data_IF_316504829532
#
_entry.id   IF_316504829532
#
_cell.length_a   1.000
_cell.length_b   1.000
_cell.length_c   1.000
_cell.angle_alpha   90.00
_cell.angle_beta   90.00
_cell.angle_gamma   90.00
#
_symmetry.space_group_name_H-M   'P 1'
#
loop_
_entity.id
_entity.type
_entity.pdbx_description
1 polymer ?
#
# COMPACT_ATOMS: atom_id res chain seq x y z
N UNK A 1 -1.26 -16.72 -23.37
CA UNK A 1 -0.21 -16.42 -23.30
C UNK A 1 0.17 -15.50 -21.77
N UNK A 2 1.43 -15.65 -21.50
CA UNK A 2 1.57 -15.41 -19.64
C UNK A 2 0.82 -13.75 -19.13
N UNK A 3 -0.41 -13.88 -18.60
CA UNK A 3 -0.84 -13.05 -18.04
C UNK A 3 -0.15 -13.23 -16.10
N UNK A 4 0.47 -13.48 -15.80
CA UNK A 4 0.02 -13.59 -14.50
C UNK A 4 0.83 -12.43 -13.57
N UNK A 5 1.60 -11.73 -13.85
CA UNK A 5 2.38 -10.77 -13.14
C UNK A 5 1.37 -9.74 -12.82
N UNK A 6 1.02 -9.23 -13.71
CA UNK A 6 0.33 -7.74 -13.83
C UNK A 6 -1.03 -8.17 -13.18
N UNK A 7 -1.78 -9.20 -13.67
CA UNK A 7 -2.94 -9.68 -12.88
C UNK A 7 -3.00 -9.98 -11.56
N UNK A 8 -1.67 -10.11 -11.46
CA UNK A 8 -1.72 -11.03 -9.42
C UNK A 8 -1.33 -9.14 -9.10
N UNK A 9 -0.45 -8.29 -9.77
CA UNK A 9 -0.14 -7.11 -9.11
C UNK A 9 -1.59 -6.53 -8.49
N UNK A 10 -2.84 -6.26 -10.50
CA UNK A 10 -3.62 -5.58 -10.08
C UNK A 10 -4.88 -6.12 -8.80
N UNK A 11 -4.45 -7.68 -8.59
CA UNK A 11 -5.48 -8.68 -7.18
C UNK A 11 -5.36 -7.61 -6.59
N UNK A 12 -3.79 -8.43 -5.90
CA UNK A 12 -3.09 -7.57 -5.07
C UNK A 12 -3.38 -5.92 -4.45
N UNK A 13 -3.26 -4.78 -5.22
CA UNK A 13 -4.01 -3.75 -4.78
C UNK A 13 -5.27 -3.90 -4.87
N UNK A 14 -6.40 -4.44 -5.40
CA UNK A 14 -7.61 -4.34 -5.62
C UNK A 14 -7.79 -4.87 -3.29
N UNK A 15 -6.87 -6.29 -2.99
CA UNK A 15 -7.22 -6.71 -1.75
C UNK A 15 -6.80 -5.55 -1.09
N UNK A 16 -6.04 -4.73 -1.29
CA UNK A 16 -5.20 -3.51 -0.31
C UNK A 16 -6.15 -2.44 -0.32
N UNK A 17 -6.43 -2.25 -1.37
CA UNK A 17 -8.10 -1.10 -1.61
C UNK A 17 -9.07 -1.37 -0.29
N UNK A 18 -9.61 -2.57 -0.59
CA UNK A 18 -10.37 -2.97 0.48
C UNK A 18 -10.58 -3.17 1.48
N UNK A 19 -9.23 -3.65 2.07
CA UNK A 19 -8.85 -3.97 3.21
C UNK A 19 -7.87 -2.12 4.13
N UNK A 20 -8.07 -1.37 3.32
CA UNK A 20 -7.90 -0.17 3.61
C UNK A 20 -9.20 0.40 3.42
N UNK A 21 -10.08 0.32 3.11
CA UNK A 21 -11.69 1.13 3.21
C UNK A 21 -11.77 0.09 4.21
N UNK A 22 -12.40 -0.96 4.80
CA UNK A 22 -12.50 -1.93 6.07
C UNK A 22 -11.73 -1.29 7.09
N UNK A 23 -10.58 -0.95 6.87
CA UNK A 23 -9.47 -0.04 7.96
C UNK A 23 -10.12 1.06 8.31
N UNK A 24 -11.16 1.96 7.53
CA UNK A 24 -10.96 3.37 7.66
C UNK A 24 -11.50 3.83 8.75
N UNK A 25 -11.58 3.26 9.71
CA UNK A 25 -11.99 2.80 11.55
C UNK A 25 -11.26 2.53 12.38
N UNK A 26 -10.04 1.65 12.04
CA UNK A 26 -9.07 1.61 13.33
C UNK A 26 -8.37 2.99 12.93
N UNK A 27 -7.42 2.91 13.93
CA UNK A 27 -6.37 3.84 13.72
C UNK A 27 -5.15 4.13 12.77
N UNK A 28 -4.60 5.36 12.62
CA UNK A 28 -3.98 5.90 11.03
C UNK A 28 -2.47 4.69 11.45
N UNK A 29 -2.18 4.61 12.71
CA UNK A 29 -0.80 3.70 13.05
C UNK A 29 -1.07 2.75 12.89
N UNK A 30 -2.06 1.71 13.30
CA UNK A 30 -1.79 0.60 13.31
C UNK A 30 -2.20 -0.10 11.72
N UNK A 31 -3.00 0.74 10.87
CA UNK A 31 -3.54 0.67 9.54
C UNK A 31 -1.81 1.16 8.63
N UNK A 32 -1.20 2.12 8.75
CA UNK A 32 0.00 2.01 8.85
C UNK A 32 1.42 0.73 8.80
N UNK A 33 1.20 0.52 10.02
CA UNK A 33 2.14 -0.83 10.74
C UNK A 33 1.97 -2.11 9.37
N UNK A 34 0.13 -2.31 9.26
CA UNK A 34 -0.35 -3.22 8.59
C UNK A 34 0.42 -3.47 7.29
N UNK A 35 0.08 -2.03 6.45
CA UNK A 35 0.44 -1.55 5.26
C UNK A 35 2.24 -1.88 4.94
N UNK A 36 2.95 -1.66 5.98
CA UNK A 36 4.31 -1.57 5.85
C UNK A 36 4.88 -3.35 5.50
N UNK A 37 3.83 -3.87 6.38
CA UNK A 37 4.51 -5.92 6.57
C UNK A 37 3.82 -5.99 5.37
N UNK A 38 2.93 -6.00 4.45
CA UNK A 38 2.10 -6.11 3.19
C UNK A 38 3.32 -6.02 2.02
N UNK A 39 3.51 -4.64 2.46
CA UNK A 39 4.26 -4.17 1.54
C UNK A 39 6.01 -4.72 1.13
N UNK A 40 6.79 -4.84 2.32
CA UNK A 40 7.53 -5.83 2.62
C UNK A 40 6.94 -7.70 2.17
N UNK A 41 6.38 -7.64 2.71
CA UNK A 41 5.82 -9.31 1.91
C UNK A 41 5.80 -9.17 0.50
N UNK A 42 5.51 -8.39 -0.59
CA UNK A 42 5.46 -8.26 -1.62
C UNK A 42 6.76 -8.03 -2.45
N UNK A 43 7.60 -7.22 -1.88
CA UNK A 43 8.87 -7.35 -1.77
C UNK A 43 9.76 -7.87 -1.73
N UNK A 44 9.65 -8.74 -0.93
CA UNK A 44 10.51 -10.25 -0.22
C UNK A 44 10.74 -11.17 -1.41
N UNK A 45 8.58 -11.25 -1.87
CA UNK A 45 8.31 -12.14 -3.09
C UNK A 45 9.14 -11.76 -4.47
N UNK A 46 9.16 -10.60 -4.37
CA UNK A 46 9.13 -10.13 -5.74
C UNK A 46 10.47 -9.50 -6.31
N UNK A 47 11.29 -9.83 -5.19
CA UNK A 47 12.72 -8.71 -5.47
C UNK A 47 13.52 -9.49 -6.09
N UNK A 48 13.20 -9.54 -7.24
CA UNK A 48 14.18 -10.50 -8.47
C UNK A 48 15.01 -9.05 -9.01
N UNK A 49 16.11 -9.35 -9.29
CA UNK A 49 16.74 -8.43 -10.49
C UNK A 49 16.18 -8.46 -11.92
N UNK A 50 15.79 -6.98 -12.01
CA UNK A 50 15.20 -7.06 -13.37
C UNK A 50 13.67 -6.49 -12.94
N UNK A 51 12.86 -6.56 -11.54
CA UNK A 51 11.68 -6.18 -11.53
C UNK A 51 11.74 -5.11 -10.95
N UNK A 52 12.79 -4.49 -10.68
CA UNK A 52 12.57 -2.92 -10.29
C UNK A 52 11.32 -1.67 -10.43
N UNK A 53 11.41 -1.93 -11.67
CA UNK A 53 10.23 -0.80 -12.16
C UNK A 53 8.91 -1.32 -11.65
N UNK A 54 8.46 -2.52 -11.96
CA UNK A 54 7.08 -3.33 -11.48
C UNK A 54 6.77 -3.17 -10.28
N UNK A 55 8.13 -3.51 -9.01
CA UNK A 55 7.75 -3.17 -7.70
C UNK A 55 7.69 -1.48 -7.27
N UNK A 56 8.93 -0.64 -7.97
CA UNK A 56 8.21 0.87 -7.91
C UNK A 56 7.16 1.21 -7.67
N UNK A 57 6.44 0.85 -9.27
CA UNK A 57 5.22 0.87 -9.45
C UNK A 57 4.48 0.81 -8.55
N UNK A 58 4.40 -0.93 -8.28
CA UNK A 58 3.75 -1.19 -6.76
C UNK A 58 3.48 -0.54 -5.69
N UNK A 59 4.51 -0.01 -5.14
CA UNK A 59 4.79 1.01 -4.12
C UNK A 59 4.10 2.13 -4.21
N UNK A 60 4.73 2.80 -5.27
CA UNK A 60 3.65 4.03 -5.57
C UNK A 60 2.04 3.88 -5.69
N UNK A 61 1.58 2.83 -6.73
CA UNK A 61 0.37 2.75 -6.32
C UNK A 61 -0.30 2.32 -4.95
N UNK A 62 0.37 1.54 -3.82
CA UNK A 62 0.05 1.34 -2.67
C UNK A 62 -0.01 2.81 -1.86
N UNK A 63 0.94 3.37 -1.71
CA UNK A 63 1.39 5.23 -1.40
C UNK A 63 -0.09 6.18 -2.39
N UNK A 64 -0.25 5.98 -3.22
CA UNK A 64 -1.53 7.11 -3.55
C UNK A 64 -2.87 6.12 -2.83
N UNK A 65 -3.04 4.91 -2.79
CA UNK A 65 -3.75 4.34 -2.54
C UNK A 65 -4.35 4.85 -0.84
N UNK A 66 -2.96 4.98 0.41
CA UNK A 66 -3.04 5.16 1.33
C UNK A 66 -3.22 6.66 1.35
N UNK A 67 -2.62 7.52 0.72
CA UNK A 67 -3.59 9.35 0.74
C UNK A 67 -4.33 9.46 0.75
N UNK A 68 -5.19 8.45 -0.86
CA UNK A 68 -6.67 8.82 -0.61
C UNK A 68 -7.63 8.65 0.32
N UNK A 69 -7.48 7.52 1.31
CA UNK A 69 -7.47 6.78 2.41
C UNK A 69 -7.57 8.03 3.52
N UNK A 70 -6.44 8.32 3.73
CA UNK A 70 -6.61 9.51 4.64
C UNK A 70 -7.13 10.55 4.51
N UNK A 71 -6.95 11.35 3.12
CA UNK A 71 -7.81 12.24 2.69
C UNK A 71 -9.10 12.06 3.20
N UNK A 72 -9.94 11.14 2.86
CA UNK A 72 -11.22 10.67 2.70
C UNK A 72 -11.34 10.60 4.27
N UNK A 73 -10.21 10.44 5.11
CA UNK A 73 -10.79 10.38 6.63
C UNK A 73 -10.21 11.97 6.86
N UNK A 74 -9.72 12.76 6.36
CA UNK A 74 -9.57 13.68 6.60
C UNK A 74 -10.36 15.08 7.12
N UNK A 75 -11.21 14.57 6.53
CA UNK A 75 -12.99 15.69 6.84
C UNK A 75 -12.95 15.13 8.15
N UNK A 76 -12.70 14.24 9.56
CA UNK A 76 -12.43 14.59 10.46
C UNK A 76 -11.00 13.46 11.40
N UNK A 77 -10.09 14.19 10.86
CA UNK A 77 -8.39 14.23 11.79
C UNK A 77 -7.48 15.03 10.64
N UNK A 78 -6.85 15.79 11.20
CA UNK A 78 -5.63 16.86 11.07
C UNK A 78 -4.22 16.16 11.69
N UNK A 79 -3.24 16.13 10.93
CA UNK A 79 -2.42 15.60 11.36
C UNK A 79 -1.80 14.15 11.53
N UNK A 80 -0.36 13.71 10.83
CA UNK A 80 -0.14 12.18 10.97
C UNK A 80 0.30 11.88 9.39
N UNK A 81 0.52 12.80 8.18
CA UNK A 81 1.34 12.62 6.86
C UNK A 81 2.75 12.70 7.71
N UNK A 82 3.43 12.30 8.46
CA UNK A 82 5.07 12.48 8.97
C UNK A 82 5.30 11.19 9.11
N UNK A 83 4.20 10.02 9.81
CA UNK A 83 4.95 8.75 10.20
C UNK A 83 5.44 7.93 8.62
N UNK A 84 5.20 8.30 7.42
CA UNK A 84 5.42 7.08 6.57
C UNK A 84 6.72 7.78 6.13
N UNK A 85 7.28 8.43 6.44
CA UNK A 85 9.02 9.06 5.55
C UNK A 85 10.01 8.27 6.85
N UNK A 86 9.25 7.52 8.33
CA UNK A 86 10.39 7.42 8.96
C UNK A 86 10.79 5.65 8.84
N UNK A 87 10.00 5.21 7.84
CA UNK A 87 9.75 3.45 7.86
C UNK A 87 10.40 2.85 6.61
N UNK A 88 10.89 4.32 5.43
CA UNK A 88 11.74 3.10 4.43
C UNK A 88 13.26 3.55 4.83
#
# INVERSE_FOLDING_TARGET
>A
MRKTRRSRRIAQLKTIKQALHKRLHEKPAETGRWLRLVVEGHLNYYGVPFNIRALTQFMEEVKRLWLKTLRRRKSAAQNELSTFQQVV
#
